data_IF_618828021030
#
_entry.id   IF_618828021030
#
_cell.length_a   1.000
_cell.length_b   1.000
_cell.length_c   1.000
_cell.angle_alpha   90.00
_cell.angle_beta   90.00
_cell.angle_gamma   90.00
#
_symmetry.space_group_name_H-M   'P 1'
#
loop_
_entity.id
_entity.type
_entity.pdbx_description
1 polymer ?
#
# COMPACT_ATOMS: atom_id res chain seq x y z
N UNK A 1 2.62 -0.01 -17.94
CA UNK A 1 2.13 0.65 -17.30
C UNK A 1 1.85 -0.78 -16.09
N UNK A 2 2.03 -0.69 -14.65
CA UNK A 2 2.75 -1.47 -13.67
C UNK A 2 1.45 -0.87 -12.30
N UNK A 3 0.00 -1.18 -11.99
CA UNK A 3 -0.77 -1.13 -11.02
C UNK A 3 -0.82 -1.65 -9.91
N UNK A 4 -0.66 -0.95 -8.53
CA UNK A 4 -0.49 -1.92 -7.33
C UNK A 4 -1.87 -1.17 -6.86
N UNK A 5 -2.43 -2.22 -6.02
CA UNK A 5 -3.34 -1.78 -4.96
C UNK A 5 -3.03 -2.02 -3.72
N UNK A 6 -3.57 -1.12 -3.00
CA UNK A 6 -2.98 -0.61 -1.39
C UNK A 6 -4.86 -1.37 -0.85
N UNK A 7 -5.22 -2.33 -0.06
CA UNK A 7 -6.25 -2.24 0.04
C UNK A 7 -6.52 -2.89 1.80
N UNK A 8 -7.08 -2.95 2.70
CA UNK A 8 -7.38 -3.25 4.14
C UNK A 8 -8.80 -3.53 4.45
N UNK A 9 -9.30 -4.15 5.56
CA UNK A 9 -10.30 -4.53 6.17
C UNK A 9 -11.01 -3.53 6.40
N UNK A 10 -10.28 -2.49 7.25
CA UNK A 10 -10.57 -1.32 7.79
C UNK A 10 -9.48 -0.28 7.72
N UNK A 11 -10.18 1.19 8.36
CA UNK A 11 -9.47 2.09 8.67
C UNK A 11 -8.34 2.52 9.86
N UNK A 12 -7.39 3.49 9.61
CA UNK A 12 -6.52 3.00 10.64
C UNK A 12 -5.57 1.96 10.11
N UNK A 13 -5.36 1.08 8.82
CA UNK A 13 -4.54 0.05 8.90
C UNK A 13 -2.78 0.35 8.33
N UNK A 14 -3.12 1.39 7.86
CA UNK A 14 -1.80 2.37 7.20
C UNK A 14 -1.58 2.29 5.36
N UNK A 15 -2.77 1.92 4.79
CA UNK A 15 -2.79 1.91 3.86
C UNK A 15 -2.40 3.16 3.08
N UNK A 16 -2.82 4.57 3.66
CA UNK A 16 -1.92 5.77 3.15
C UNK A 16 -0.90 5.82 3.29
N UNK A 17 0.10 5.35 4.14
CA UNK A 17 1.29 5.59 4.79
C UNK A 17 1.95 4.40 3.89
N UNK A 18 1.67 3.55 3.42
CA UNK A 18 1.80 2.15 2.88
C UNK A 18 1.98 3.10 1.04
N UNK A 19 0.86 3.48 0.56
CA UNK A 19 0.63 4.44 -0.74
C UNK A 19 1.55 5.00 -0.99
N UNK A 20 1.55 5.80 0.12
CA UNK A 20 2.43 7.01 0.05
C UNK A 20 4.02 6.76 -0.53
N UNK A 21 4.52 5.81 0.17
CA UNK A 21 5.74 5.43 0.35
C UNK A 21 5.98 4.58 -1.01
N UNK A 22 5.19 3.75 -1.20
CA UNK A 22 5.29 3.35 -2.42
C UNK A 22 5.33 4.21 -3.77
N UNK A 23 4.46 4.89 -3.95
CA UNK A 23 4.27 6.45 -5.09
C UNK A 23 6.07 6.83 -5.05
N UNK A 24 6.16 7.33 -3.64
CA UNK A 24 7.47 8.19 -3.88
C UNK A 24 8.67 7.33 -4.05
N UNK A 25 8.59 5.91 -3.48
CA UNK A 25 9.53 4.87 -4.13
C UNK A 25 10.08 5.19 -5.63
N UNK A 26 8.90 4.63 -6.43
CA UNK A 26 8.85 4.67 -7.75
C UNK A 26 9.43 6.26 -8.73
N UNK A 27 8.83 7.09 -8.15
CA UNK A 27 9.38 8.71 -7.95
C UNK A 27 10.41 8.59 -8.02
N UNK A 28 11.07 8.39 -6.96
CA UNK A 28 12.44 8.17 -6.76
C UNK A 28 13.26 7.41 -7.54
N UNK A 29 12.95 6.54 -8.23
CA UNK A 29 13.56 5.61 -9.39
C UNK A 29 13.01 6.60 -10.85
N UNK A 30 13.06 7.81 -11.03
CA UNK A 30 12.59 8.04 -12.06
C UNK A 30 11.10 7.50 -12.61
N UNK A 31 10.39 7.30 -12.10
CA UNK A 31 9.14 6.72 -12.98
C UNK A 31 7.77 7.29 -12.72
N UNK A 32 7.57 7.50 -13.74
CA UNK A 32 6.09 8.66 -13.80
C UNK A 32 5.04 8.43 -13.25
N UNK A 33 4.96 8.62 -11.83
CA UNK A 33 3.99 7.90 -10.95
C UNK A 33 2.71 8.85 -10.44
N UNK A 34 1.64 8.04 -11.06
CA UNK A 34 0.64 8.45 -10.38
C UNK A 34 -0.14 7.33 -8.48
N UNK A 35 -0.70 8.36 -8.09
CA UNK A 35 -1.27 7.70 -6.54
C UNK A 35 -2.94 8.56 -6.89
N UNK A 36 -3.61 7.26 -7.13
CA UNK A 36 -5.25 7.51 -6.93
C UNK A 36 -5.36 7.14 -5.95
N UNK A 37 -6.22 8.15 -5.40
CA UNK A 37 -6.76 8.11 -3.56
C UNK A 37 -7.78 7.55 -4.05
N UNK A 38 -8.82 7.15 -3.42
CA UNK A 38 -10.18 6.47 -3.71
C UNK A 38 -10.89 6.58 -2.13
N UNK A 39 -9.91 7.14 -0.88
CA UNK A 39 -10.80 6.99 -0.04
C UNK A 39 -11.06 8.44 0.09
N UNK A 40 -12.17 8.94 1.13
CA UNK A 40 -12.82 9.92 0.94
C UNK A 40 -12.37 11.11 2.05
N UNK A 41 -11.25 10.59 2.78
CA UNK A 41 -10.48 11.64 3.81
C UNK A 41 -9.63 12.15 2.78
N UNK A 42 -9.29 11.65 1.85
CA UNK A 42 -8.22 12.34 0.33
C UNK A 42 -6.88 12.87 1.29
N UNK A 43 -6.30 11.34 2.40
CA UNK A 43 -5.21 12.05 2.39
C UNK A 43 -3.87 11.70 1.70
N UNK A 44 -3.83 10.74 0.86
CA UNK A 44 -3.37 10.80 -0.12
C UNK A 44 -2.68 12.11 -1.04
N UNK A 45 -4.01 12.32 -1.40
CA UNK A 45 -3.82 13.11 -2.59
C UNK A 45 -3.47 14.70 -1.92
N UNK A 46 -3.36 15.24 -0.10
CA UNK A 46 -2.99 15.80 0.68
C UNK A 46 -1.16 15.70 0.67
N UNK A 47 -0.98 14.45 0.53
CA UNK A 47 0.37 14.16 0.59
C UNK A 47 0.93 14.81 -0.60
N UNK A 48 0.70 14.51 -1.66
CA UNK A 48 0.94 14.45 -3.05
C UNK A 48 1.11 16.23 -3.49
N UNK A 49 0.20 16.73 -2.65
CA UNK A 49 0.26 18.71 -2.71
C UNK A 49 1.71 19.36 -2.53
N UNK A 50 1.50 18.36 -1.22
CA UNK A 50 2.63 18.44 -0.24
C UNK A 50 4.03 18.58 -1.40
N UNK A 51 3.88 17.36 -1.56
CA UNK A 51 5.47 17.16 -2.47
C UNK A 51 5.22 17.83 -3.80
N UNK A 52 4.68 18.36 -4.63
CA UNK A 52 4.50 18.75 -5.85
C UNK A 52 5.67 19.32 -6.11
N UNK A 53 5.95 20.19 -5.39
CA UNK A 53 7.30 21.12 -5.36
C UNK A 53 8.76 20.60 -6.00
N UNK A 54 8.94 19.18 -5.56
CA UNK A 54 9.75 17.87 -5.54
C UNK A 54 9.95 17.93 -7.04
N UNK A 55 11.15 17.22 -7.66
CA UNK A 55 11.70 16.58 -8.73
C UNK A 55 11.23 15.26 -8.64
N UNK A 56 10.76 14.51 -8.10
CA UNK A 56 10.26 13.58 -7.39
C UNK A 56 8.34 13.58 -7.50
N UNK A 57 8.21 14.54 -7.75
CA UNK A 57 6.21 14.55 -7.06
C UNK A 57 5.81 13.68 -8.02
N UNK A 58 4.13 13.34 -7.42
CA UNK A 58 4.01 12.12 -7.59
C UNK A 58 2.15 12.93 -7.84
N UNK A 59 1.58 12.36 -9.32
CA UNK A 59 0.53 12.99 -9.64
C UNK A 59 -0.74 12.55 -8.75
N UNK A 60 -1.36 13.22 -8.16
CA UNK A 60 -2.75 12.37 -7.45
C UNK A 60 -3.85 12.71 -8.54
N UNK A 61 -4.80 11.28 -8.61
CA UNK A 61 -5.98 11.50 -9.28
C UNK A 61 -7.16 11.22 -7.69
N UNK A 62 -7.92 11.69 -8.40
CA UNK A 62 -9.68 11.73 -6.80
C UNK A 62 -10.42 10.18 -7.82
N UNK A 63 -9.72 9.26 -6.96
CA UNK A 63 -10.67 7.86 -7.22
C UNK A 63 -11.67 7.96 -6.93
N UNK A 64 -12.56 8.71 -6.00
CA UNK A 64 -13.82 8.57 -6.04
C UNK A 64 -14.91 9.38 -6.82
N UNK A 65 -14.21 10.00 -7.98
CA UNK A 65 -14.63 10.41 -9.04
C UNK A 65 -15.21 9.94 -10.10
N UNK A 66 -16.05 9.92 -10.80
CA UNK A 66 -16.09 9.08 -12.35
C UNK A 66 -15.82 8.86 -13.01
N UNK A 67 -15.38 8.17 -13.53
CA UNK A 67 -14.54 8.06 -14.96
C UNK A 67 -12.67 8.56 -14.54
N UNK A 68 -12.82 8.55 -13.17
CA UNK A 68 -10.99 8.99 -12.91
C UNK A 68 -9.81 8.43 -13.53
N UNK A 69 -9.88 7.27 -13.85
CA UNK A 69 -9.25 6.30 -15.31
C UNK A 69 -9.03 7.13 -16.34
N UNK A 70 -9.41 8.30 -16.71
CA UNK A 70 -9.56 8.64 -18.34
C UNK A 70 -8.70 9.93 -17.42
N UNK A 71 -8.36 10.43 -16.46
CA UNK A 71 -7.11 11.38 -15.79
C UNK A 71 -5.90 10.66 -16.39
N UNK A 72 -6.15 9.56 -15.95
CA UNK A 72 -4.45 9.24 -16.22
C UNK A 72 -3.79 9.43 -17.07
N UNK A 73 -2.48 10.22 -17.43
CA UNK A 73 -1.68 10.79 -18.46
C UNK A 73 -0.84 9.35 -19.09
N UNK A 74 -0.97 8.98 -20.47
CA UNK A 74 -0.59 8.20 -21.28
C UNK A 74 0.64 7.96 -21.14
N UNK A 75 1.91 8.87 -20.42
CA UNK A 75 3.27 8.34 -20.20
C UNK A 75 3.19 7.69 -18.24
N UNK A 76 2.13 7.33 -18.26
CA UNK A 76 2.17 6.73 -16.55
C UNK A 76 3.05 5.47 -16.40
N UNK A 77 3.67 5.21 -15.66
CA UNK A 77 4.62 4.22 -15.72
C UNK A 77 3.98 3.17 -14.45
N UNK A 78 3.56 3.95 -13.26
CA UNK A 78 3.34 3.21 -12.15
C UNK A 78 2.03 3.96 -11.63
N UNK A 79 1.05 3.45 -11.42
CA UNK A 79 -0.19 3.59 -10.62
C UNK A 79 0.06 3.18 -9.26
N UNK A 80 -0.23 3.69 -7.95
CA UNK A 80 -0.68 3.34 -6.92
C UNK A 80 -2.26 3.38 -6.38
N UNK A 81 -3.22 2.82 -5.84
CA UNK A 81 -4.13 3.02 -5.54
C UNK A 81 -4.72 2.43 -3.67
N UNK A 82 -4.90 3.83 -3.96
CA UNK A 82 -5.07 3.82 -1.54
C UNK A 82 -6.19 3.88 -1.88
N UNK A 83 -7.05 2.38 -1.84
CA UNK A 83 -8.43 2.27 -1.58
C UNK A 83 -9.22 2.59 -0.81
N UNK A 84 -10.27 2.75 -0.79
CA UNK A 84 -11.22 3.04 0.13
C UNK A 84 -11.06 2.03 1.52
N UNK A 85 -11.27 2.61 2.87
CA UNK A 85 -11.29 1.79 4.01
C UNK A 85 -12.28 1.06 4.06
N UNK A 86 -12.42 -0.42 4.55
CA UNK A 86 -12.99 -1.52 4.42
C UNK A 86 -14.10 -1.55 3.34
N UNK A 87 -13.42 -0.88 2.16
CA UNK A 87 -14.33 -1.88 0.99
C UNK A 87 -13.95 -3.16 0.63
N UNK A 88 -15.24 -3.66 0.35
CA UNK A 88 -15.28 -5.25 -0.49
C UNK A 88 -16.85 -5.08 -1.46
N UNK A 89 -16.24 -6.47 -1.86
CA UNK A 89 -17.65 -6.83 -2.72
C UNK A 89 -17.13 -5.94 -3.99
N UNK A 90 -17.99 -5.68 -4.55
CA UNK A 90 -18.20 -4.78 -6.15
C UNK A 90 -17.69 -3.67 -5.66
N UNK A 91 -17.51 -2.91 -4.74
CA UNK A 91 -16.25 -1.94 -4.86
C UNK A 91 -15.07 -2.38 -4.70
N UNK A 92 -14.56 -2.92 -4.32
CA UNK A 92 -13.19 -3.72 -3.97
C UNK A 92 -12.94 -4.01 -5.58
N UNK A 93 -13.73 -4.76 -6.05
CA UNK A 93 -13.84 -5.54 -7.13
C UNK A 93 -12.96 -4.70 -8.48
N UNK A 94 -13.61 -3.37 -9.00
CA UNK A 94 -13.48 -2.60 -9.28
C UNK A 94 -11.84 -1.89 -9.75
N UNK A 95 -11.14 -1.99 -8.50
CA UNK A 95 -9.86 -2.07 -8.48
C UNK A 95 -8.78 -3.45 -8.57
N UNK A 96 -9.59 -4.18 -8.03
CA UNK A 96 -9.06 -5.27 -8.47
C UNK A 96 -8.57 -5.59 -9.84
N UNK A 97 -9.78 -5.69 -10.71
CA UNK A 97 -9.90 -5.53 -12.32
C UNK A 97 -8.76 -4.84 -12.47
N UNK A 98 -8.10 -3.61 -12.17
CA UNK A 98 -6.82 -3.19 -12.66
C UNK A 98 -5.48 -3.28 -11.99
N UNK A 99 -5.97 -4.03 -10.72
CA UNK A 99 -4.25 -4.26 -10.47
C UNK A 99 -3.17 -5.45 -10.85
N UNK A 100 -2.27 -4.68 -10.58
CA UNK A 100 -1.11 -6.05 -11.09
C UNK A 100 -0.99 -6.98 -9.66
N UNK A 101 -0.92 -6.67 -8.72
CA UNK A 101 -0.53 -6.72 -7.64
C UNK A 101 -1.38 -6.30 -6.48
N UNK A 102 -1.47 -7.07 -5.06
CA UNK A 102 -2.50 -6.63 -4.28
C UNK A 102 -1.53 -6.24 -3.11
N UNK A 103 -1.46 -5.31 -1.79
CA UNK A 103 -0.78 -5.27 -1.11
C UNK A 103 -1.85 -5.24 0.06
N UNK A 104 -1.73 -5.71 1.39
CA UNK A 104 -2.78 -5.42 2.58
C UNK A 104 -1.89 -5.61 3.35
N UNK A 105 -2.21 -4.35 4.10
CA UNK A 105 -1.39 -3.41 5.42
C UNK A 105 -2.30 -4.43 6.38
N UNK A 106 -1.66 -5.40 7.67
CA UNK A 106 -2.21 -5.76 8.73
C UNK A 106 -1.65 -4.91 10.15
N UNK A 107 -2.25 -5.11 10.75
CA UNK A 107 -1.47 -4.56 12.50
C UNK A 107 -1.61 -5.78 12.85
N UNK A 108 -0.83 -5.53 14.15
CA UNK A 108 -0.09 -6.73 14.78
C UNK A 108 -1.03 -6.86 16.17
N UNK A 109 -2.76 -6.67 16.13
CA UNK A 109 -3.34 -6.81 16.92
C UNK A 109 -4.35 -8.32 16.60
N UNK A 110 -4.81 -8.88 17.73
CA UNK A 110 -6.12 -9.80 17.17
C UNK A 110 -7.42 -9.16 16.53
N UNK A 111 -7.71 -8.12 17.00
CA UNK A 111 -8.97 -7.18 16.54
C UNK A 111 -8.51 -7.14 14.90
N UNK A 112 -7.83 -6.74 14.46
CA UNK A 112 -6.79 -6.07 13.20
C UNK A 112 -6.76 -7.76 12.32
N UNK A 113 -6.44 -8.77 12.91
CA UNK A 113 -6.17 -9.91 12.38
C UNK A 113 -7.87 -10.73 12.12
N UNK A 114 -8.67 -10.64 13.49
CA UNK A 114 -9.95 -11.35 12.90
C UNK A 114 -10.56 -10.65 12.12
N UNK A 115 -10.23 -9.16 11.77
CA UNK A 115 -11.42 -8.46 10.95
C UNK A 115 -10.91 -8.48 9.68
N UNK A 116 -9.23 -9.12 9.19
CA UNK A 116 -8.58 -9.32 7.91
C UNK A 116 -9.16 -10.41 7.78
N UNK A 117 -9.76 -11.59 8.41
CA UNK A 117 -9.84 -12.78 7.75
C UNK A 117 -11.11 -12.70 6.44
N UNK A 118 -12.37 -12.26 6.85
CA UNK A 118 -13.95 -11.85 6.15
C UNK A 118 -13.38 -11.16 5.05
N UNK A 119 -12.09 -10.34 4.93
CA UNK A 119 -11.84 -9.54 4.00
C UNK A 119 -11.00 -10.22 2.59
N UNK A 120 -10.24 -10.78 3.59
CA UNK A 120 -9.31 -11.46 2.32
C UNK A 120 -10.42 -12.81 1.64
N UNK A 121 -11.47 -13.03 2.44
CA UNK A 121 -12.30 -13.88 2.12
C UNK A 121 -13.21 -13.44 0.92
N UNK A 122 -13.43 -12.15 1.14
CA UNK A 122 -14.35 -11.92 -0.09
C UNK A 122 -13.38 -11.38 -1.28
N UNK A 123 -12.41 -11.00 -0.87
CA UNK A 123 -11.35 -11.09 -1.74
C UNK A 123 -11.13 -11.95 -3.23
N UNK A 124 -10.79 -13.33 -2.23
CA UNK A 124 -10.88 -14.53 -2.54
C UNK A 124 -12.31 -14.96 -3.36
N UNK A 125 -13.67 -14.84 -3.27
CA UNK A 125 -14.41 -14.80 -4.30
C UNK A 125 -14.01 -14.09 -5.82
N UNK A 126 -13.15 -13.00 -5.78
CA UNK A 126 -12.94 -12.58 -7.28
C UNK A 126 -12.32 -13.40 -7.92
N UNK A 127 -12.37 -13.44 -9.27
CA UNK A 127 -11.90 -14.66 -10.76
C UNK A 127 -10.20 -14.26 -10.76
N UNK A 128 -9.91 -13.25 -10.12
CA UNK A 128 -8.41 -13.14 -10.76
C UNK A 128 -7.66 -13.80 -9.63
N UNK A 129 -8.15 -13.38 -8.38
CA UNK A 129 -7.39 -13.64 -6.79
C UNK A 129 -7.69 -15.09 -6.96
N UNK A 130 -8.78 -15.81 -6.86
CA UNK A 130 -9.32 -17.27 -6.78
C UNK A 130 -8.38 -18.08 -7.60
N UNK A 131 -7.89 -17.59 -8.81
CA UNK A 131 -7.30 -18.50 -10.12
C UNK A 131 -5.85 -17.84 -9.67
N UNK A 132 -5.23 -17.52 -9.03
CA UNK A 132 -4.04 -17.22 -8.32
C UNK A 132 -3.35 -16.06 -9.90
N UNK A 133 -4.25 -14.99 -10.19
CA UNK A 133 -3.56 -14.51 -11.60
C UNK A 133 -3.34 -13.13 -11.15
N UNK A 134 -3.90 -12.81 -9.87
CA UNK A 134 -3.67 -11.65 -9.40
C UNK A 134 -3.06 -11.83 -8.13
N UNK A 135 -1.50 -11.48 -8.08
CA UNK A 135 -0.73 -11.79 -6.83
C UNK A 135 -1.40 -10.70 -5.20
N UNK A 136 -1.46 -11.23 -4.26
CA UNK A 136 -1.73 -10.74 -3.16
C UNK A 136 -0.73 -11.15 -2.22
N UNK A 137 -0.01 -10.37 -1.70
CA UNK A 137 1.39 -9.70 -0.43
C UNK A 137 0.16 -9.03 0.94
N UNK A 138 0.88 -10.04 1.66
CA UNK A 138 0.04 -9.43 2.88
C UNK A 138 1.39 -8.35 3.54
N UNK A 139 1.52 -7.57 4.39
CA UNK A 139 2.46 -6.55 4.78
C UNK A 139 1.98 -6.33 6.64
N UNK A 140 2.50 -6.84 7.60
CA UNK A 140 2.71 -7.06 8.57
C UNK A 140 3.14 -5.17 9.30
N UNK A 141 2.31 -4.73 9.81
CA UNK A 141 2.30 -3.13 9.61
C UNK A 141 2.53 -2.68 11.10
N UNK A 142 3.14 -1.59 11.48
CA UNK A 142 3.50 -0.98 12.53
C UNK A 142 4.04 -2.41 13.75
N UNK A 143 4.91 -2.70 13.56
CA UNK A 143 5.07 -4.00 14.16
C UNK A 143 5.94 -3.60 14.89
N UNK A 144 6.30 -3.87 16.57
CA UNK A 144 7.29 -3.99 17.73
C UNK A 144 7.86 -5.02 17.59
N UNK A 145 8.91 -5.26 16.90
CA UNK A 145 9.94 -6.80 16.86
C UNK A 145 9.82 -7.64 17.79
N UNK A 146 10.54 -6.34 18.87
CA UNK A 146 10.66 -7.02 20.45
C UNK A 146 9.13 -7.75 21.07
N UNK A 147 7.78 -7.36 20.83
CA UNK A 147 6.96 -7.51 21.52
C UNK A 147 6.18 -9.10 21.53
N UNK A 148 6.02 -9.75 22.16
CA UNK A 148 5.14 -11.01 21.58
C UNK A 148 4.00 -10.63 20.45
N UNK A 149 3.27 -9.78 21.18
CA UNK A 149 1.76 -9.56 20.37
C UNK A 149 2.40 -9.27 19.08
N UNK A 150 3.50 -8.69 18.37
CA UNK A 150 4.10 -8.40 17.02
C UNK A 150 4.06 -9.74 16.82
N UNK A 151 5.37 -10.57 17.13
CA UNK A 151 5.16 -11.70 16.86
C UNK A 151 4.38 -12.83 16.37
N UNK A 152 2.93 -13.05 17.31
CA UNK A 152 2.04 -14.01 17.34
C UNK A 152 1.58 -13.34 15.87
N UNK A 153 1.59 -12.04 15.46
CA UNK A 153 0.51 -11.43 14.66
C UNK A 153 1.09 -12.26 13.37
N UNK A 154 2.92 -12.23 13.45
CA UNK A 154 3.64 -12.38 12.07
C UNK A 154 3.21 -13.70 11.73
N UNK A 155 3.85 -14.62 13.06
CA UNK A 155 3.42 -16.02 12.65
C UNK A 155 2.17 -16.60 12.41
N UNK A 156 0.88 -15.71 12.96
CA UNK A 156 -0.70 -15.99 12.36
C UNK A 156 -0.64 -15.34 10.93
N UNK A 157 -0.05 -14.39 10.31
CA UNK A 157 -0.14 -14.26 9.10
C UNK A 157 0.36 -15.11 8.15
N UNK A 158 1.54 -15.58 8.55
CA UNK A 158 2.04 -16.57 7.64
C UNK A 158 1.65 -18.00 7.78
N UNK A 159 0.55 -18.26 8.61
CA UNK A 159 -0.39 -19.98 8.19
C UNK A 159 -1.25 -19.14 7.63
N UNK A 160 -1.32 -17.84 6.91
CA UNK A 160 -2.34 -17.89 6.17
C UNK A 160 -2.17 -18.39 4.58
N UNK A 161 -2.95 -18.54 3.58
CA UNK A 161 -2.66 -19.00 2.05
C UNK A 161 -2.29 -17.76 1.17
N UNK A 162 -1.69 -16.61 1.91
CA UNK A 162 -0.80 -15.35 1.15
C UNK A 162 0.38 -15.02 1.52
N UNK A 163 1.24 -15.00 0.77
CA UNK A 163 2.64 -14.44 1.36
C UNK A 163 2.52 -13.45 1.86
N UNK A 164 3.05 -13.57 3.58
CA UNK A 164 3.89 -12.22 4.10
C UNK A 164 4.91 -11.44 3.14
N UNK A 165 5.10 -10.48 2.60
CA UNK A 165 6.00 -10.07 1.77
C UNK A 165 6.39 -8.89 2.26
N UNK A 166 6.11 -8.48 4.00
CA UNK A 166 7.25 -7.32 4.64
C UNK A 166 6.92 -7.04 5.41
N UNK A 167 7.54 -6.57 6.67
CA UNK A 167 7.54 -6.71 8.07
C UNK A 167 7.85 -5.10 8.23
N UNK A 168 7.05 -4.22 8.41
CA UNK A 168 7.07 -2.47 8.34
C UNK A 168 6.84 -2.48 9.95
N UNK A 169 7.81 -1.80 10.56
CA UNK A 169 8.24 -1.31 12.31
C UNK A 169 6.87 -0.15 12.56
N UNK A 170 6.84 0.13 13.61
CA UNK A 170 6.02 1.45 13.98
C UNK A 170 7.20 2.43 14.58
N UNK A 171 7.36 3.30 14.00
CA UNK A 171 7.65 4.66 13.97
C UNK A 171 7.36 5.71 13.57
N UNK A 172 7.94 6.85 14.42
CA UNK A 172 7.04 8.37 13.98
C UNK A 172 8.16 8.73 12.88
N UNK A 173 8.93 8.38 12.24
CA UNK A 173 9.13 8.48 11.15
C UNK A 173 8.30 8.66 9.95
N UNK A 174 7.69 7.63 9.58
CA UNK A 174 6.28 7.60 8.82
C UNK A 174 5.41 8.72 9.06
N UNK A 175 5.16 9.41 10.38
CA UNK A 175 4.07 10.03 10.91
C UNK A 175 4.69 11.42 10.14
N UNK A 176 6.30 12.16 10.52
CA UNK A 176 6.56 13.04 9.97
C UNK A 176 6.70 13.01 8.84
N UNK A 177 7.18 12.44 7.76
CA UNK A 177 7.71 12.23 6.65
C UNK A 177 6.25 12.22 5.28
N UNK A 178 4.82 11.89 6.36
CA UNK A 178 3.66 12.31 5.80
C UNK A 178 2.84 13.45 5.92
N UNK A 179 3.73 13.68 6.91
CA UNK A 179 3.30 15.16 7.74
C UNK A 179 3.92 16.36 6.54
N UNK A 180 5.09 15.94 5.97
CA UNK A 180 6.31 16.98 5.17
C UNK A 180 5.68 16.82 3.78
N UNK A 181 5.16 15.45 3.45
CA UNK A 181 4.81 15.08 1.87
C UNK A 181 5.88 14.42 1.31
N UNK A 182 6.77 13.91 2.19
CA UNK A 182 7.80 12.82 2.36
C UNK A 182 7.36 11.47 2.34
N UNK A 183 8.78 10.90 2.16
CA UNK A 183 8.94 9.11 2.00
C UNK A 183 10.17 9.40 3.17
N UNK A 184 10.32 8.06 3.59
CA UNK A 184 11.63 7.36 3.88
C UNK A 184 12.65 7.40 2.64
N UNK A 185 12.16 7.27 1.36
CA UNK A 185 12.85 6.96 0.39
C UNK A 185 13.45 8.85 -0.10
N UNK A 186 13.18 9.85 0.58
CA UNK A 186 13.57 10.78 -0.38
C UNK A 186 14.74 11.43 1.06
N UNK A 187 15.47 10.56 1.32
CA UNK A 187 17.05 10.64 2.21
C UNK A 187 17.95 9.78 2.29
N UNK A 188 18.75 9.90 2.25
CA UNK A 188 20.32 8.93 2.07
C UNK A 188 20.93 8.69 3.66
N UNK A 189 19.92 9.34 4.52
CA UNK A 189 20.22 9.63 5.98
C UNK A 189 20.67 8.12 6.92
N UNK A 190 21.26 7.60 7.09
CA UNK A 190 21.56 6.65 8.22
C UNK A 190 20.79 5.88 9.16
N UNK A 191 19.97 7.00 9.83
CA UNK A 191 18.54 6.95 10.78
C UNK A 191 17.81 6.67 9.47
N UNK A 192 17.44 6.69 8.58
CA UNK A 192 16.35 6.33 7.73
C UNK A 192 16.60 4.88 6.71
N UNK A 193 18.10 4.42 6.50
CA UNK A 193 18.19 3.39 6.11
C UNK A 193 17.41 2.08 6.57
N UNK A 194 17.64 2.09 7.72
CA UNK A 194 16.65 0.92 8.56
C UNK A 194 15.82 0.66 8.02
N UNK A 195 14.66 1.93 7.88
CA UNK A 195 13.59 1.90 7.73
C UNK A 195 13.44 1.99 6.18
N UNK A 196 14.33 1.81 5.34
CA UNK A 196 13.69 1.62 3.73
C UNK A 196 14.36 0.05 4.00
N UNK A 197 15.44 -0.46 4.58
CA UNK A 197 15.52 -1.71 4.53
C UNK A 197 14.14 -3.08 5.37
N UNK A 198 13.52 -2.25 5.89
CA UNK A 198 12.46 -3.19 5.74
C UNK A 198 11.51 -2.76 5.08
N UNK A 199 11.32 -1.92 3.55
CA UNK A 199 10.69 -2.08 2.41
C UNK A 199 11.60 -2.87 1.35
N UNK A 200 12.46 -3.16 1.71
CA UNK A 200 13.56 -4.31 0.92
C UNK A 200 12.33 -5.38 0.24
N UNK A 201 12.07 -6.43 1.34
CA UNK A 201 11.27 -7.65 0.97
C UNK A 201 10.17 -7.11 0.28
N UNK A 202 9.08 -6.59 0.29
CA UNK A 202 8.07 -5.70 -0.46
C UNK A 202 8.71 -5.88 -1.89
N UNK A 203 9.80 -4.25 -2.45
CA UNK A 203 9.97 -3.96 -3.39
C UNK A 203 9.97 -5.37 -4.21
N UNK A 204 10.73 -6.21 -3.65
CA UNK A 204 11.67 -7.37 -3.89
C UNK A 204 10.47 -8.69 -5.05
N UNK A 205 9.78 -8.71 -4.20
CA UNK A 205 8.44 -9.29 -4.22
C UNK A 205 7.44 -8.70 -5.13
N UNK A 206 7.38 -7.53 -4.97
CA UNK A 206 6.94 -6.65 -6.57
C UNK A 206 7.75 -6.74 -7.61
N UNK A 207 8.69 -6.37 -7.44
CA UNK A 207 9.37 -6.72 -8.94
C UNK A 207 9.81 -8.07 -9.32
N UNK A 208 9.26 -9.14 -9.01
CA UNK A 208 9.27 -10.50 -9.29
C UNK A 208 7.96 -10.69 -10.17
N UNK A 209 6.70 -9.84 -9.39
CA UNK A 209 5.02 -10.13 -9.66
C UNK A 209 4.21 -9.32 -10.64
N UNK A 210 5.22 -8.14 -11.16
CA UNK A 210 4.76 -6.93 -12.02
C UNK A 210 6.07 -6.77 -13.03
#
# INVERSE_FOLDING_TARGET
>A
MRTILVASSKGGAGKSTLSTNLAAHFAVEGKHTVLVDADKQHSATRWCEKRAHLNTAVLPIDGTARNWQKHIPENTQVIVIDAPAGAMGDDLDAYIEMADAVLVPVLPSMIDIEATVPFLNSMAKNARVKKKKLPVGLVGNRLKPWTNASQQAVEQLKSWPYSVVGELRDTQAYVLMVALGKSVFDYNSEQLRSHQEDWVPILKWLKKVI
#
